data_IF_723079069373
#
_entry.id   IF_723079069373
#
_cell.length_a   1.000
_cell.length_b   1.000
_cell.length_c   1.000
_cell.angle_alpha   90.00
_cell.angle_beta   90.00
_cell.angle_gamma   90.00
#
_symmetry.space_group_name_H-M   'P 1'
#
loop_
_entity.id
_entity.type
_entity.pdbx_description
1 polymer ?
#
# COMPACT_ATOMS: atom_id res chain seq x y z
N UNK A 1 36.71 30.60 0.45
CA UNK A 1 36.08 29.64 0.14
C UNK A 1 36.16 28.45 1.32
N UNK A 2 36.59 29.05 2.42
CA UNK A 2 36.77 27.93 3.89
C UNK A 2 35.64 28.41 4.83
N UNK A 3 35.41 29.51 4.92
CA UNK A 3 33.72 30.11 5.75
C UNK A 3 32.42 29.11 5.47
N UNK A 4 32.02 28.84 4.45
CA UNK A 4 30.95 28.19 3.71
C UNK A 4 31.24 26.41 4.38
N UNK A 5 32.33 25.90 4.21
CA UNK A 5 32.86 24.64 4.62
C UNK A 5 32.28 24.52 6.08
N UNK A 6 32.97 25.85 7.30
CA UNK A 6 32.97 25.53 8.12
C UNK A 6 31.12 25.64 8.73
N UNK A 7 30.55 26.56 8.36
CA UNK A 7 29.04 26.82 8.86
C UNK A 7 28.00 25.26 8.16
N UNK A 8 28.38 24.90 7.00
CA UNK A 8 27.61 23.64 6.84
C UNK A 8 28.26 22.39 7.93
N UNK A 9 29.36 22.70 8.32
CA UNK A 9 29.54 20.94 8.87
C UNK A 9 29.52 21.15 10.63
N UNK A 10 28.78 23.08 11.26
CA UNK A 10 28.70 23.19 12.32
C UNK A 10 26.66 22.77 11.99
N UNK A 11 26.19 23.33 10.96
CA UNK A 11 24.95 22.77 10.71
C UNK A 11 24.07 20.85 10.77
N UNK A 12 25.26 20.16 10.55
CA UNK A 12 25.06 19.18 10.08
C UNK A 12 25.44 18.36 11.80
N UNK A 13 26.42 19.31 12.40
CA UNK A 13 26.64 18.67 14.10
C UNK A 13 25.39 19.32 14.70
N UNK A 14 25.07 19.97 14.04
CA UNK A 14 23.41 20.77 15.48
C UNK A 14 22.34 19.73 15.11
N UNK A 15 22.38 19.22 13.87
CA UNK A 15 21.39 18.25 13.25
C UNK A 15 21.68 16.41 13.87
N UNK A 16 22.38 16.74 13.78
CA UNK A 16 23.40 14.92 15.05
C UNK A 16 23.09 15.08 16.49
N UNK A 17 23.31 16.49 17.48
CA UNK A 17 22.76 16.51 18.50
C UNK A 17 21.06 16.55 18.58
N UNK A 18 20.45 17.42 18.08
CA UNK A 18 18.97 17.22 18.35
C UNK A 18 18.25 15.71 18.21
N UNK A 19 18.81 14.69 17.31
CA UNK A 19 18.74 13.95 16.85
C UNK A 19 18.54 12.84 17.80
N UNK A 20 19.63 13.06 19.47
CA UNK A 20 19.64 12.03 20.38
C UNK A 20 19.04 12.68 21.85
N UNK A 21 18.49 14.14 21.74
CA UNK A 21 17.27 14.24 22.53
C UNK A 21 16.02 13.74 23.16
N UNK A 22 15.53 12.58 21.81
CA UNK A 22 13.83 12.75 22.03
C UNK A 22 14.21 10.89 21.99
N UNK A 23 15.26 10.47 22.64
CA UNK A 23 15.04 9.00 23.41
C UNK A 23 14.28 9.06 24.21
N UNK A 24 12.71 9.36 24.47
CA UNK A 24 11.71 8.98 25.42
C UNK A 24 12.30 7.29 25.87
N UNK A 25 12.42 6.92 27.07
CA UNK A 25 13.04 5.72 27.58
C UNK A 25 11.16 4.81 27.11
N UNK A 26 11.35 4.43 26.07
CA UNK A 26 10.04 3.64 25.73
C UNK A 26 9.90 2.57 26.95
N UNK A 27 8.72 3.05 28.19
CA UNK A 27 7.68 2.01 28.71
C UNK A 27 8.30 0.76 27.86
N UNK A 28 8.44 -0.36 29.17
CA UNK A 28 8.28 -1.86 28.59
C UNK A 28 6.73 -1.83 27.87
N UNK A 29 6.45 -2.25 26.66
CA UNK A 29 5.13 -2.61 26.31
C UNK A 29 4.39 -3.76 27.17
N UNK A 30 3.16 -3.58 27.06
CA UNK A 30 2.23 -4.49 27.92
C UNK A 30 1.59 -5.54 26.67
N UNK A 31 1.50 -6.62 26.94
CA UNK A 31 0.64 -7.44 25.66
C UNK A 31 -0.54 -8.16 26.59
N UNK A 32 -1.51 -8.35 25.56
CA UNK A 32 -3.05 -9.09 26.02
C UNK A 32 -2.26 -10.18 25.17
N UNK A 33 -2.59 -11.41 25.47
CA UNK A 33 -2.10 -12.75 25.37
C UNK A 33 -4.02 -13.18 24.71
N UNK A 34 -4.28 -13.27 23.53
CA UNK A 34 -5.89 -14.17 23.21
C UNK A 34 -5.48 -15.17 22.34
N UNK A 35 -6.59 -16.66 23.19
CA UNK A 35 -6.34 -17.38 22.60
C UNK A 35 -8.12 -17.67 22.64
N UNK A 36 -8.99 -18.57 21.78
CA UNK A 36 -10.36 -18.61 21.12
C UNK A 36 -10.57 -20.09 20.61
N UNK A 37 -11.78 -20.70 21.35
CA UNK A 37 -12.47 -21.84 20.41
C UNK A 37 -13.51 -21.54 19.80
N UNK A 38 -13.72 -21.55 18.66
CA UNK A 38 -12.76 -22.40 17.74
C UNK A 38 -11.61 -21.10 17.65
N UNK A 39 -10.15 -21.78 16.55
CA UNK A 39 -9.08 -21.11 16.66
C UNK A 39 -9.47 -19.89 15.16
N UNK A 40 -8.39 -19.18 14.92
CA UNK A 40 -8.82 -18.21 13.69
C UNK A 40 -9.98 -17.44 13.92
N UNK A 41 -10.44 -16.63 14.73
CA UNK A 41 -11.24 -15.64 15.22
C UNK A 41 -10.71 -14.54 15.20
N UNK A 42 -11.67 -13.67 14.01
CA UNK A 42 -11.35 -12.38 13.84
C UNK A 42 -11.40 -11.47 15.12
N UNK A 43 -10.33 -10.48 15.80
CA UNK A 43 -10.42 -9.54 17.05
C UNK A 43 -10.30 -8.24 16.61
N UNK A 44 -11.47 -7.34 17.42
CA UNK A 44 -11.46 -5.74 17.14
C UNK A 44 -10.80 -5.49 18.03
N UNK A 45 -10.23 -4.03 18.06
CA UNK A 45 -9.92 -3.87 19.28
C UNK A 45 -10.47 -2.19 19.55
N UNK A 46 -10.84 -1.76 20.50
CA UNK A 46 -11.04 -0.63 21.45
C UNK A 46 -12.43 -0.07 20.82
N UNK A 47 -13.08 -0.73 20.57
CA UNK A 47 -14.65 -0.19 20.33
C UNK A 47 -15.76 -1.45 20.77
N UNK A 48 -17.46 -0.88 21.01
CA UNK A 48 -17.81 -1.64 21.84
C UNK A 48 -18.68 -2.92 20.28
N UNK A 49 -18.57 -2.09 19.10
CA UNK A 49 -19.56 -2.16 18.21
C UNK A 49 -18.19 -1.72 17.00
N UNK A 50 -17.56 -3.18 16.74
CA UNK A 50 -16.48 -2.65 15.36
C UNK A 50 -17.71 -2.72 14.09
N UNK A 51 -17.26 -2.07 13.07
CA UNK A 51 -17.94 -2.80 11.47
C UNK A 51 -16.89 -4.13 11.42
N UNK A 52 -18.02 -5.26 11.53
CA UNK A 52 -16.89 -6.58 11.02
C UNK A 52 -16.50 -6.55 9.65
N UNK A 53 -17.51 -5.84 8.60
CA UNK A 53 -16.85 -6.00 7.21
C UNK A 53 -15.73 -5.02 7.05
N UNK A 54 -14.83 -4.59 8.26
CA UNK A 54 -13.66 -3.82 8.36
C UNK A 54 -12.88 -5.19 8.36
N UNK A 55 -11.38 -4.48 7.80
CA UNK A 55 -10.58 -5.82 8.15
C UNK A 55 -9.88 -6.04 9.79
N UNK A 56 -10.20 -7.41 10.47
CA UNK A 56 -9.76 -7.21 11.62
C UNK A 56 -8.71 -6.31 12.14
N UNK A 57 -8.79 -6.26 13.30
CA UNK A 57 -6.88 -6.09 13.76
C UNK A 57 -6.23 -7.05 14.12
N UNK A 58 -6.42 -8.32 14.47
CA UNK A 58 -5.48 -9.04 14.99
C UNK A 58 -6.73 -10.28 14.65
N UNK A 59 -6.01 -12.04 14.29
CA UNK A 59 -6.29 -13.08 14.52
C UNK A 59 -6.13 -13.94 15.46
N UNK A 60 -7.00 -14.77 15.76
CA UNK A 60 -6.84 -15.30 17.32
C UNK A 60 -5.80 -17.04 16.85
N UNK A 61 -4.89 -17.13 17.35
CA UNK A 61 -3.89 -16.75 18.58
C UNK A 61 -3.12 -15.10 18.22
N UNK A 62 -3.63 -14.30 19.15
CA UNK A 62 -2.64 -13.15 19.11
C UNK A 62 -2.55 -12.73 20.30
N UNK A 63 -0.79 -11.57 19.82
CA UNK A 63 -0.44 -10.92 21.08
C UNK A 63 -0.72 -9.27 20.96
N UNK A 64 -1.92 -8.90 21.28
CA UNK A 64 -2.22 -7.64 21.22
C UNK A 64 -1.60 -6.22 21.86
N UNK A 65 -0.46 -5.55 21.63
CA UNK A 65 -0.19 -4.56 22.52
C UNK A 65 -0.80 -3.70 23.04
N UNK A 66 -0.39 -3.60 24.12
CA UNK A 66 -1.74 -2.68 24.86
C UNK A 66 -0.73 -1.75 25.33
N UNK A 67 -1.51 -0.70 25.18
CA UNK A 67 -1.00 1.04 24.87
C UNK A 67 -0.49 1.48 26.56
N UNK A 68 0.05 2.22 26.85
CA UNK A 68 0.77 2.85 28.29
C UNK A 68 -0.39 3.16 28.65
N UNK A 69 -0.64 3.05 30.47
CA UNK A 69 -1.44 3.94 31.04
C UNK A 69 -3.11 3.52 30.97
N UNK A 70 -3.24 2.03 30.23
CA UNK A 70 -4.56 1.44 29.81
C UNK A 70 -4.52 0.21 30.58
N UNK A 71 -5.45 0.28 31.92
CA UNK A 71 -5.63 -0.90 32.53
C UNK A 71 -7.10 -1.76 32.39
N UNK A 72 -7.68 -0.97 31.24
CA UNK A 72 -8.89 -1.90 30.29
C UNK A 72 -8.93 -1.95 28.68
N UNK A 73 -9.49 -2.47 28.09
CA UNK A 73 -9.31 -2.84 26.89
C UNK A 73 -10.76 -3.42 26.60
N UNK A 74 -11.34 -3.79 25.37
CA UNK A 74 -12.82 -3.81 24.99
C UNK A 74 -11.94 -4.47 23.28
N UNK A 75 -12.41 -5.66 23.70
CA UNK A 75 -11.95 -7.19 22.05
C UNK A 75 -13.35 -7.44 21.66
N UNK A 76 -13.58 -7.18 20.62
CA UNK A 76 -14.73 -8.00 19.77
C UNK A 76 -14.27 -8.86 19.04
N UNK A 77 -15.06 -10.40 19.12
CA UNK A 77 -14.75 -11.37 18.60
C UNK A 77 -15.82 -11.75 17.29
N UNK A 78 -15.29 -12.13 16.00
CA UNK A 78 -15.93 -12.28 15.15
C UNK A 78 -15.57 -13.54 14.34
N UNK A 79 -16.46 -14.46 14.49
CA UNK A 79 -16.23 -16.04 13.52
C UNK A 79 -17.54 -16.07 12.48
N UNK A 80 -17.49 -16.72 11.76
CA UNK A 80 -19.10 -17.07 11.15
C UNK A 80 -19.24 -18.09 11.95
N UNK A 81 -20.44 -18.09 11.04
CA UNK A 81 -21.44 -19.32 12.42
C UNK A 81 -20.74 -19.47 13.99
N UNK A 82 -20.68 -18.40 14.67
CA UNK A 82 -20.85 -18.31 16.06
C UNK A 82 -21.23 -16.79 16.29
N UNK A 83 -21.73 -16.65 17.40
CA UNK A 83 -22.46 -15.74 18.60
C UNK A 83 -21.73 -14.07 18.60
N UNK A 84 -21.68 -13.29 17.60
CA UNK A 84 -20.77 -12.14 17.89
C UNK A 84 -20.14 -11.85 19.48
N UNK A 85 -19.43 -11.63 19.93
CA UNK A 85 -19.05 -11.85 21.50
C UNK A 85 -18.41 -10.53 21.50
N UNK A 86 -18.35 -9.28 22.40
CA UNK A 86 -17.70 -8.51 23.08
C UNK A 86 -17.57 -8.53 24.62
N UNK A 87 -15.92 -8.24 25.13
CA UNK A 87 -15.87 -8.66 26.00
C UNK A 87 -14.97 -7.27 26.64
N UNK A 88 -15.09 -6.46 27.58
CA UNK A 88 -14.24 -5.52 28.09
C UNK A 88 -13.42 -6.12 29.58
N UNK A 89 -11.89 -6.37 29.02
CA UNK A 89 -10.66 -7.06 29.76
C UNK A 89 -10.19 -6.48 30.96
N UNK A 90 -10.00 -6.21 31.75
CA UNK A 90 -9.08 -5.50 33.09
C UNK A 90 -7.67 -6.01 33.13
N UNK A 91 -6.95 -5.77 32.78
CA UNK A 91 -5.53 -5.83 32.30
C UNK A 91 -4.65 -6.31 33.69
N UNK A 92 -3.70 -6.84 33.81
CA UNK A 92 -3.09 -6.82 35.31
C UNK A 92 -2.12 -6.53 34.99
N UNK A 93 -0.97 -5.96 36.35
CA UNK A 93 -0.08 -5.33 36.52
C UNK A 93 1.25 -5.65 35.54
N UNK A 94 0.89 -7.26 35.66
CA UNK A 94 1.89 -8.23 35.04
C UNK A 94 2.32 -7.64 33.39
N UNK A 95 3.50 -7.56 32.87
CA UNK A 95 3.98 -7.47 31.46
C UNK A 95 2.93 -8.23 30.33
N UNK A 96 2.93 -9.18 30.71
CA UNK A 96 1.65 -10.05 29.84
C UNK A 96 0.34 -10.88 30.74
N UNK A 97 -0.93 -9.87 30.04
CA UNK A 97 -2.48 -10.72 30.46
C UNK A 97 -2.43 -12.32 29.68
N UNK A 98 -3.29 -12.58 29.84
CA UNK A 98 -3.88 -14.30 29.17
C UNK A 98 -5.03 -14.49 29.23
N UNK A 99 -6.20 -14.86 27.96
CA UNK A 99 -7.38 -14.84 27.75
C UNK A 99 -7.24 -16.00 27.18
N UNK A 100 -8.66 -16.33 27.30
CA UNK A 100 -9.07 -17.78 26.33
C UNK A 100 -10.51 -17.33 26.44
N UNK A 101 -10.96 -17.57 25.50
CA UNK A 101 -12.64 -17.02 25.11
C UNK A 101 -13.02 -18.58 24.46
N UNK A 102 -13.87 -19.20 24.59
CA UNK A 102 -14.91 -20.02 23.87
C UNK A 102 -16.02 -19.21 23.45
N UNK A 103 -16.60 -19.24 22.36
CA UNK A 103 -17.35 -18.44 21.56
C UNK A 103 -18.37 -19.72 21.17
N UNK A 104 -19.82 -19.18 21.59
CA UNK A 104 -20.82 -19.89 21.53
C UNK A 104 -21.56 -20.13 20.06
N UNK A 105 -21.67 -21.32 19.70
CA UNK A 105 -21.80 -21.22 18.16
C UNK A 105 -23.39 -21.09 17.90
N UNK A 106 -23.86 -20.48 16.51
CA UNK A 106 -25.77 -19.67 16.71
C UNK A 106 -25.59 -20.31 16.20
N UNK A 107 -27.21 -20.49 16.08
CA UNK A 107 -28.34 -21.08 14.92
C UNK A 107 -28.99 -19.80 14.07
N UNK A 108 -29.05 -18.95 14.67
CA UNK A 108 -30.02 -17.93 14.13
C UNK A 108 -29.24 -17.30 12.69
N UNK A 109 -30.87 -17.78 12.07
CA UNK A 109 -31.08 -17.50 10.32
C UNK A 109 -30.31 -15.99 10.19
N UNK A 110 -31.27 -15.23 11.05
CA UNK A 110 -30.73 -14.11 10.67
C UNK A 110 -29.11 -13.37 10.89
N UNK A 111 -28.91 -13.84 11.79
CA UNK A 111 -27.48 -13.60 12.37
C UNK A 111 -26.62 -13.85 11.25
N UNK A 112 -26.55 -15.36 10.69
CA UNK A 112 -25.67 -16.29 9.67
C UNK A 112 -25.94 -15.14 8.54
N UNK A 113 -27.14 -15.22 8.34
CA UNK A 113 -27.12 -14.34 6.86
C UNK A 113 -26.66 -13.03 6.68
N UNK A 114 -26.56 -11.80 7.90
CA UNK A 114 -26.16 -10.87 8.31
C UNK A 114 -24.36 -11.02 8.21
N UNK A 115 -23.52 -12.10 9.01
CA UNK A 115 -22.62 -12.62 8.73
C UNK A 115 -22.00 -12.92 7.38
N UNK A 116 -23.04 -13.57 6.61
CA UNK A 116 -22.31 -13.76 5.06
C UNK A 116 -22.20 -12.29 4.01
N UNK A 117 -23.30 -11.67 4.86
CA UNK A 117 -23.35 -10.41 4.02
C UNK A 117 -22.38 -9.43 4.41
N UNK A 118 -21.62 -9.33 5.75
CA UNK A 118 -20.45 -8.53 5.64
C UNK A 118 -19.06 -9.14 5.08
N UNK A 119 -19.25 -10.75 5.11
CA UNK A 119 -18.02 -11.42 4.80
C UNK A 119 -18.08 -10.86 3.59
N UNK A 120 -19.16 -11.07 2.71
CA UNK A 120 -19.15 -10.76 0.89
C UNK A 120 -18.59 -9.43 0.74
N UNK A 121 -19.12 -8.31 1.82
CA UNK A 121 -18.76 -6.75 1.20
C UNK A 121 -17.34 -6.44 2.01
N UNK A 122 -16.62 -7.20 3.20
CA UNK A 122 -15.41 -7.38 3.28
C UNK A 122 -14.19 -7.94 1.78
N UNK A 123 -14.96 -9.04 0.86
CA UNK A 123 -14.13 -9.85 -0.12
C UNK A 123 -13.99 -8.93 -1.00
N UNK A 124 -15.11 -7.72 -0.97
CA UNK A 124 -15.11 -7.45 -2.38
C UNK A 124 -14.25 -5.78 -1.67
N UNK A 125 -14.36 -4.87 -0.96
CA UNK A 125 -13.82 -4.36 -0.50
C UNK A 125 -11.85 -4.65 -0.16
N UNK A 126 -11.52 -5.47 -0.18
CA UNK A 126 -10.12 -6.47 -0.27
C UNK A 126 -10.17 -6.35 -2.01
N UNK A 127 -10.80 -7.04 -2.66
CA UNK A 127 -10.72 -6.75 -4.25
C UNK A 127 -10.17 -5.30 -4.70
N UNK A 128 -11.28 -4.77 -3.99
CA UNK A 128 -11.32 -3.44 -4.50
C UNK A 128 -9.91 -2.51 -4.44
N UNK A 129 -9.32 -2.89 -2.89
CA UNK A 129 -8.06 -2.18 -2.60
C UNK A 129 -6.75 -3.05 -3.16
N UNK A 130 -6.76 -4.31 -3.36
CA UNK A 130 -5.85 -4.62 -4.33
C UNK A 130 -5.72 -4.03 -5.83
N UNK A 131 -6.83 -3.49 -6.43
CA UNK A 131 -6.93 -3.52 -8.05
C UNK A 131 -6.33 -1.84 -7.68
N UNK A 132 -6.71 -1.19 -6.71
CA UNK A 132 -5.96 0.32 -6.81
C UNK A 132 -4.52 -0.04 -6.50
N UNK A 133 -4.38 -1.08 -5.74
CA UNK A 133 -2.35 -1.26 -5.83
C UNK A 133 -2.37 -1.73 -6.86
N UNK A 134 -2.68 -2.48 -7.04
CA UNK A 134 -1.94 -3.01 -8.83
C UNK A 134 -2.02 -1.81 -10.34
N UNK A 135 -2.93 -1.17 -9.92
CA UNK A 135 -3.01 -0.06 -10.96
C UNK A 135 -1.43 1.07 -11.35
N UNK A 136 -0.59 1.04 -10.06
CA UNK A 136 0.46 1.31 -10.10
C UNK A 136 1.15 0.69 -10.91
N UNK A 137 1.37 -0.10 -11.08
CA UNK A 137 2.40 -0.95 -12.39
C UNK A 137 2.39 -0.50 -13.83
N UNK A 138 0.57 -0.80 -14.25
CA UNK A 138 0.45 0.08 -15.49
C UNK A 138 0.85 1.69 -15.51
N UNK A 139 0.59 2.15 -14.36
CA UNK A 139 1.02 3.49 -14.74
C UNK A 139 2.28 4.18 -14.93
N UNK A 140 3.28 3.79 -14.09
CA UNK A 140 4.68 3.10 -13.93
C UNK A 140 5.32 2.66 -15.54
N UNK A 141 4.56 1.77 -16.04
CA UNK A 141 5.16 1.70 -17.16
C UNK A 141 5.11 2.21 -18.40
N UNK A 142 3.51 2.90 -17.86
CA UNK A 142 2.91 4.00 -18.79
C UNK A 142 3.79 5.25 -18.90
N UNK A 143 4.30 6.47 -17.83
CA UNK A 143 5.14 7.04 -17.47
C UNK A 143 6.79 6.93 -18.02
N UNK A 144 7.15 5.53 -18.03
CA UNK A 144 8.31 5.50 -18.38
C UNK A 144 8.15 5.58 -20.53
N UNK A 145 7.53 4.88 -20.60
CA UNK A 145 6.97 4.18 -22.09
C UNK A 145 7.36 6.10 -23.19
N UNK A 146 6.14 6.77 -22.08
CA UNK A 146 6.36 8.00 -22.94
C UNK A 146 7.34 9.13 -22.65
N UNK A 147 8.11 8.91 -21.91
CA UNK A 147 9.38 9.54 -21.45
C UNK A 147 10.36 8.77 -23.02
N UNK A 148 10.49 7.25 -22.57
CA UNK A 148 11.63 6.97 -23.88
C UNK A 148 10.77 7.21 -25.38
N UNK A 149 9.34 7.46 -25.47
CA UNK A 149 8.65 8.30 -26.75
C UNK A 149 9.45 9.26 -26.79
N UNK A 150 9.00 10.33 -25.89
CA UNK A 150 10.04 11.91 -26.10
C UNK A 150 11.11 11.39 -26.62
N UNK A 151 12.18 10.94 -25.74
CA UNK A 151 13.55 10.81 -26.25
C UNK A 151 14.14 10.66 -27.14
N UNK A 152 12.76 9.58 -28.32
CA UNK A 152 13.46 9.02 -29.00
C UNK A 152 13.07 9.87 -30.21
N UNK A 153 11.90 10.37 -29.83
CA UNK A 153 11.22 11.97 -30.71
C UNK A 153 12.33 13.30 -31.33
N UNK A 154 12.94 13.39 -29.97
CA UNK A 154 13.60 14.36 -29.76
C UNK A 154 15.30 13.88 -30.88
N UNK A 155 15.93 12.53 -30.84
CA UNK A 155 16.81 11.87 -31.62
C UNK A 155 16.18 11.70 -32.83
N UNK A 156 14.87 11.67 -33.16
CA UNK A 156 14.61 11.54 -34.64
C UNK A 156 14.71 12.78 -34.92
N UNK A 157 14.29 14.13 -34.45
CA UNK A 157 14.27 15.40 -34.65
C UNK A 157 15.85 15.22 -35.30
N UNK A 158 16.54 15.50 -34.66
CA UNK A 158 18.29 15.96 -34.35
C UNK A 158 18.96 15.22 -35.91
N UNK A 159 18.61 14.01 -36.10
CA UNK A 159 18.78 12.95 -36.96
C UNK A 159 18.26 13.61 -38.41
N UNK A 160 16.86 14.52 -38.42
CA UNK A 160 16.29 14.94 -39.79
C UNK A 160 16.92 16.18 -40.16
N UNK A 161 17.35 17.23 -38.84
CA UNK A 161 17.75 17.98 -39.09
C UNK A 161 19.33 18.28 -39.55
N UNK A 162 19.83 17.29 -39.36
CA UNK A 162 21.19 16.69 -39.84
C UNK A 162 21.03 16.68 -41.35
N UNK A 163 19.99 15.54 -41.46
CA UNK A 163 20.11 15.08 -42.98
C UNK A 163 19.91 16.61 -43.83
N UNK A 164 18.50 17.34 -43.39
CA UNK A 164 18.57 18.94 -44.18
C UNK A 164 19.64 19.44 -44.50
N UNK A 165 21.03 19.38 -43.40
CA UNK A 165 22.14 20.44 -43.48
C UNK A 165 22.87 19.78 -44.66
N UNK A 166 22.97 18.47 -44.85
CA UNK A 166 23.80 17.55 -45.82
C UNK A 166 23.51 18.22 -46.95
N UNK A 167 24.23 18.90 -47.82
CA UNK A 167 24.15 19.01 -49.28
C UNK A 167 23.67 17.87 -50.15
N UNK A 168 24.81 17.06 -49.89
CA UNK A 168 25.15 15.50 -51.05
C UNK A 168 24.65 14.51 -50.19
N UNK A 169 23.79 13.80 -50.70
CA UNK A 169 23.17 12.20 -50.43
C UNK A 169 25.19 11.38 -50.36
N UNK A 170 24.87 11.09 -49.44
CA UNK A 170 26.23 10.47 -49.06
C UNK A 170 26.46 9.20 -48.16
N UNK A 171 27.53 8.41 -47.14
CA UNK A 171 27.23 7.84 -46.26
C UNK A 171 26.82 8.21 -45.30
N UNK A 172 26.89 9.27 -44.97
CA UNK A 172 26.23 10.65 -43.44
C UNK A 172 25.50 10.45 -43.53
N UNK A 173 24.34 10.82 -44.80
CA UNK A 173 23.09 11.20 -45.34
C UNK A 173 22.37 9.49 -45.07
N UNK A 174 23.10 8.98 -45.46
CA UNK A 174 22.16 7.55 -45.42
C UNK A 174 21.80 7.23 -43.42
N UNK A 175 23.40 7.08 -43.20
CA UNK A 175 23.27 6.64 -41.81
C UNK A 175 22.36 7.68 -40.66
N UNK A 176 21.93 8.63 -40.86
CA UNK A 176 21.49 9.76 -40.48
C UNK A 176 19.74 9.47 -40.71
N UNK A 177 19.84 8.95 -41.98
CA UNK A 177 18.71 8.29 -42.63
C UNK A 177 17.77 6.97 -42.09
N UNK A 178 18.85 5.90 -41.26
CA UNK A 178 18.51 4.66 -40.47
C UNK A 178 18.33 5.29 -39.05
N UNK A 179 19.20 6.37 -38.50
CA UNK A 179 18.71 6.43 -37.19
C UNK A 179 17.53 6.99 -36.98
N UNK A 180 17.28 7.89 -38.16
CA UNK A 180 15.91 8.87 -38.12
C UNK A 180 14.40 7.59 -38.26
N UNK A 181 14.79 6.67 -38.71
CA UNK A 181 13.55 5.55 -39.05
C UNK A 181 13.53 4.91 -38.05
N UNK A 182 14.61 4.51 -37.43
CA UNK A 182 14.92 3.79 -35.98
C UNK A 182 14.07 3.78 -34.87
N UNK A 183 14.58 6.08 -34.45
CA UNK A 183 14.30 6.20 -33.45
C UNK A 183 12.86 6.54 -33.64
N UNK A 184 12.00 7.01 -34.76
CA UNK A 184 10.96 7.42 -35.36
C UNK A 184 9.96 6.31 -35.00
N UNK A 185 10.54 4.75 -35.57
CA UNK A 185 9.66 3.62 -34.48
C UNK A 185 9.75 3.36 -33.16
N UNK A 186 10.81 2.94 -32.60
CA UNK A 186 11.11 2.95 -31.03
C UNK A 186 9.73 3.65 -31.02
N UNK A 187 9.91 5.18 -31.21
CA UNK A 187 8.96 6.39 -30.29
C UNK A 187 7.47 6.02 -30.91
N UNK A 188 7.21 5.57 -31.39
CA UNK A 188 5.93 5.19 -32.21
C UNK A 188 5.43 4.05 -31.27
N UNK A 189 6.17 2.62 -31.12
CA UNK A 189 6.04 1.75 -30.44
C UNK A 189 5.95 2.47 -28.91
N UNK A 190 6.89 2.92 -28.54
CA UNK A 190 6.58 3.34 -26.78
C UNK A 190 5.38 4.42 -26.57
N UNK A 191 5.22 4.79 -27.58
CA UNK A 191 3.98 5.77 -27.56
C UNK A 191 2.72 4.72 -27.51
N UNK A 192 2.65 3.80 -28.20
CA UNK A 192 1.37 3.05 -28.18
C UNK A 192 1.42 1.90 -26.85
N UNK A 193 2.80 1.74 -26.65
CA UNK A 193 2.38 0.93 -25.13
C UNK A 193 2.04 1.67 -24.27
N UNK A 194 2.57 3.27 -23.74
CA UNK A 194 2.24 3.96 -22.98
C UNK A 194 0.94 4.29 -22.88
N UNK A 195 -0.05 4.23 -24.04
CA UNK A 195 -1.40 4.80 -24.12
C UNK A 195 -2.08 3.36 -23.84
N UNK A 196 -1.21 2.31 -24.00
CA UNK A 196 -2.47 1.00 -23.57
C UNK A 196 -2.28 0.47 -22.25
N UNK A 197 -1.07 1.37 -21.80
CA UNK A 197 -0.96 0.65 -19.84
C UNK A 197 -1.67 1.80 -19.45
N UNK A 198 -1.77 3.26 -19.78
CA UNK A 198 -2.92 3.82 -19.38
C UNK A 198 -4.01 3.07 -19.41
N UNK A 199 -4.58 2.74 -20.60
CA UNK A 199 -5.84 2.25 -20.40
C UNK A 199 -5.77 1.00 -19.53
N UNK A 200 -5.01 0.37 -19.41
CA UNK A 200 -4.86 -0.48 -18.33
C UNK A 200 -5.28 -0.06 -17.01
N UNK A 201 -4.25 0.97 -16.24
CA UNK A 201 -4.32 1.57 -15.36
C UNK A 201 -5.12 1.89 -14.74
N UNK A 202 -5.98 2.65 -15.75
CA UNK A 202 -7.05 3.57 -15.59
C UNK A 202 -8.40 2.06 -14.89
N UNK A 203 -8.62 1.35 -15.88
CA UNK A 203 -9.61 0.30 -16.11
C UNK A 203 -9.11 0.16 -14.17
N UNK A 204 -8.25 -0.54 -13.25
CA UNK A 204 -7.90 -1.44 -12.90
C UNK A 204 -7.99 -0.23 -11.82
N UNK A 205 -7.98 1.03 -11.59
CA UNK A 205 -8.32 2.15 -10.76
C UNK A 205 -9.98 2.02 -10.41
N UNK A 206 -10.35 2.65 -11.50
CA UNK A 206 -11.87 2.21 -11.73
C UNK A 206 -12.54 1.53 -11.35
N UNK A 207 -12.13 0.08 -11.36
CA UNK A 207 -13.03 -0.43 -11.17
C UNK A 207 -12.34 -1.22 -9.46
N UNK A 208 -10.98 -0.78 -9.13
CA UNK A 208 -10.81 -0.62 -7.67
C UNK A 208 -11.37 0.11 -6.93
N UNK A 209 -11.99 1.32 -7.06
CA UNK A 209 -13.18 2.00 -6.56
C UNK A 209 -13.98 1.77 -6.76
N UNK A 210 -14.71 1.37 -7.55
CA UNK A 210 -16.20 0.65 -7.53
C UNK A 210 -16.53 -0.22 -6.49
N UNK A 211 -15.15 -1.45 -6.32
CA UNK A 211 -15.52 -2.37 -5.75
C UNK A 211 -14.74 -2.04 -4.02
N UNK A 212 -14.83 -0.48 -3.54
CA UNK A 212 -14.23 -0.19 -2.47
C UNK A 212 -15.19 0.67 -1.87
N UNK A 213 -16.60 0.46 -2.71
CA UNK A 213 -18.11 1.27 -1.66
C UNK A 213 -18.90 0.11 -2.00
#
# INVERSE_FOLDING_TARGET
MTCFKRAALFLVMLFILCGNAFAKQKAKPRYLQVSTNPSTVDLYTGTTLPDFADKPDYTSPAFIPIPNGNDNITVSFFHPDYADTTINITLSSSDTSFIIVALRQTYDEELLASQQEMLKHRSRRNLGQFLKWASIGPFVISGVSAIVSTYNIGKAKNHKKAMENTRFKNEKYDEHMQDFKDHRESAKTAKTVSKVFLGIGLLFLTAGFVLSF
#
